data_IF_175830721020
#
_entry.id   IF_175830721020
#
_cell.length_a   1.000
_cell.length_b   1.000
_cell.length_c   1.000
_cell.angle_alpha   90.00
_cell.angle_beta   90.00
_cell.angle_gamma   90.00
#
_symmetry.space_group_name_H-M   'P 1'
#
loop_
_entity.id
_entity.type
_entity.pdbx_description
1 polymer ?
#
# COMPACT_ATOMS: atom_id res chain seq x y z
N UNK A 1 -4.66 31.98 -7.41
CA UNK A 1 -4.62 30.19 -6.55
C UNK A 1 -2.82 30.39 -5.95
N UNK A 2 -3.61 30.91 -4.62
CA UNK A 2 -2.13 30.39 -3.43
C UNK A 2 -1.72 29.16 -3.79
N UNK A 3 -0.53 28.87 -3.91
CA UNK A 3 0.41 27.77 -3.94
C UNK A 3 0.01 27.32 -2.75
N UNK A 4 -0.63 25.63 -2.59
CA UNK A 4 -0.94 25.03 -1.71
C UNK A 4 0.34 25.00 -0.56
N UNK A 5 0.18 25.37 0.73
CA UNK A 5 1.34 25.49 1.86
C UNK A 5 2.23 24.09 1.30
N UNK A 6 3.66 24.13 2.02
CA UNK A 6 4.45 23.35 2.10
C UNK A 6 4.02 21.77 3.29
N UNK A 7 4.05 20.75 2.81
CA UNK A 7 3.39 19.95 3.47
C UNK A 7 4.19 19.38 4.75
N UNK A 8 3.75 19.46 5.92
CA UNK A 8 4.45 19.28 7.27
C UNK A 8 5.62 18.06 7.31
N UNK A 9 6.95 18.18 8.24
CA UNK A 9 7.48 17.54 8.11
C UNK A 9 7.38 16.35 9.21
N UNK A 10 6.82 14.76 8.60
CA UNK A 10 6.34 14.13 9.32
C UNK A 10 6.92 13.39 10.97
N UNK A 11 6.35 12.97 12.06
CA UNK A 11 7.40 12.59 13.05
C UNK A 11 6.34 11.29 13.72
N UNK A 12 7.62 10.83 14.58
CA UNK A 12 6.80 9.18 14.82
C UNK A 12 5.62 9.78 15.55
N UNK A 13 5.58 10.92 16.46
CA UNK A 13 4.25 10.72 17.09
C UNK A 13 2.77 10.91 16.18
N UNK A 14 3.39 11.86 15.01
CA UNK A 14 2.05 12.23 14.09
C UNK A 14 1.92 10.65 13.40
N UNK A 15 2.41 10.18 13.03
CA UNK A 15 2.39 9.10 12.35
C UNK A 15 2.05 8.04 13.44
N UNK A 16 2.13 7.60 14.76
CA UNK A 16 1.46 6.78 15.28
C UNK A 16 0.18 7.26 16.29
N UNK A 17 -0.05 8.49 16.59
CA UNK A 17 -1.34 9.22 16.45
C UNK A 17 -2.09 8.77 15.29
N UNK A 18 -1.83 9.13 13.78
CA UNK A 18 -2.82 8.90 13.02
C UNK A 18 -2.99 7.01 12.77
N UNK A 19 -1.94 6.24 12.59
CA UNK A 19 -2.26 5.05 12.92
C UNK A 19 -3.51 4.36 14.20
N UNK A 20 -3.74 4.93 15.26
CA UNK A 20 -4.07 4.89 16.64
C UNK A 20 -5.61 5.17 15.68
N UNK A 21 -5.71 6.58 15.43
CA UNK A 21 -6.84 7.58 14.76
C UNK A 21 -7.48 6.41 13.87
N UNK A 22 -6.93 5.35 12.55
CA UNK A 22 -7.45 4.80 11.66
C UNK A 22 -8.06 3.51 12.45
N UNK A 23 -7.62 3.09 13.01
CA UNK A 23 -7.70 1.91 13.92
C UNK A 23 -8.84 1.98 15.03
N UNK A 24 -9.25 3.18 15.41
CA UNK A 24 -10.16 3.57 16.00
C UNK A 24 -11.60 4.45 15.44
N UNK A 25 -11.67 4.55 13.99
CA UNK A 25 -12.38 5.20 12.95
C UNK A 25 -13.64 3.76 12.74
N UNK A 26 -14.47 4.54 13.14
CA UNK A 26 -15.74 3.64 12.77
C UNK A 26 -15.95 2.77 11.60
N UNK A 27 -15.34 3.05 10.63
CA UNK A 27 -15.45 2.97 9.03
C UNK A 27 -14.27 1.76 9.09
N UNK A 28 -12.71 2.11 9.22
CA UNK A 28 -11.97 1.63 9.06
C UNK A 28 -10.99 0.58 10.11
N UNK A 29 -11.65 0.85 11.15
CA UNK A 29 -11.46 -0.15 12.38
C UNK A 29 -11.80 -1.35 11.88
N UNK A 30 -13.27 -1.64 11.96
CA UNK A 30 -13.60 -2.44 11.78
C UNK A 30 -13.43 -3.68 10.01
N UNK A 31 -12.99 -2.85 9.09
CA UNK A 31 -12.22 -3.40 8.29
C UNK A 31 -11.20 -3.60 7.92
N UNK A 32 -10.26 -3.13 8.76
CA UNK A 32 -9.00 -3.35 9.39
C UNK A 32 -9.30 -4.60 10.06
N UNK A 33 -10.15 -5.15 10.81
CA UNK A 33 -10.00 -6.48 11.54
C UNK A 33 -10.63 -7.68 10.45
N UNK A 34 -11.70 -7.15 9.85
CA UNK A 34 -11.89 -8.20 8.94
C UNK A 34 -11.18 -8.62 7.86
N UNK A 35 -10.09 -7.67 7.63
CA UNK A 35 -9.06 -8.44 6.55
C UNK A 35 -8.10 -9.09 7.55
N UNK A 36 -7.75 -8.95 8.78
CA UNK A 36 -6.59 -9.31 9.48
C UNK A 36 -7.32 -10.54 9.68
N UNK A 37 -8.82 -11.16 9.51
CA UNK A 37 -9.52 -12.14 9.70
C UNK A 37 -9.18 -13.20 8.69
N UNK A 38 -9.46 -12.62 8.20
CA UNK A 38 -9.52 -13.00 6.61
C UNK A 38 -7.86 -13.97 5.99
N UNK A 39 -7.23 -12.88 6.07
CA UNK A 39 -5.47 -13.14 5.73
C UNK A 39 -5.08 -14.72 7.19
N UNK A 40 -5.66 -14.15 7.78
CA UNK A 40 -4.95 -15.11 9.02
C UNK A 40 -5.67 -16.44 9.00
N UNK A 41 -7.21 -16.28 8.57
CA UNK A 41 -7.45 -17.89 7.98
C UNK A 41 -6.94 -18.44 7.48
N UNK A 42 -6.69 -17.57 6.23
CA UNK A 42 -6.22 -18.17 4.35
C UNK A 42 -5.17 -17.59 4.01
N UNK A 43 -3.87 -18.28 4.98
CA UNK A 43 -2.62 -17.72 4.64
C UNK A 43 -2.07 -18.37 3.71
N UNK A 44 -1.89 -19.01 2.80
CA UNK A 44 -1.57 -19.81 2.21
C UNK A 44 -2.30 -18.76 0.85
N UNK A 45 -1.59 -18.98 -0.70
CA UNK A 45 -2.20 -18.58 -1.82
C UNK A 45 -2.25 -19.95 -2.33
N UNK A 46 -2.97 -20.90 -2.44
CA UNK A 46 -2.95 -22.52 -2.99
C UNK A 46 -4.53 -22.53 -3.24
N UNK A 47 -5.24 -22.49 -2.87
CA UNK A 47 -6.42 -22.63 -2.92
C UNK A 47 -7.53 -21.47 -3.42
N UNK A 48 -7.94 -22.07 -4.50
CA UNK A 48 -9.16 -20.74 -5.21
C UNK A 48 -9.65 -19.83 -4.56
N UNK A 49 -10.66 -20.74 -3.48
CA UNK A 49 -11.77 -20.08 -2.79
C UNK A 49 -11.58 -19.25 -1.45
N UNK A 50 -9.92 -19.84 -1.13
CA UNK A 50 -9.64 -18.88 -0.36
C UNK A 50 -8.76 -17.72 -0.55
N UNK A 51 -8.10 -17.95 -1.84
CA UNK A 51 -7.53 -16.68 -2.44
C UNK A 51 -9.24 -15.46 -2.68
N UNK A 52 -9.48 -16.24 -4.10
CA UNK A 52 -10.59 -15.26 -4.17
C UNK A 52 -11.86 -14.55 -3.16
N UNK A 53 -11.56 -15.47 -1.76
CA UNK A 53 -12.33 -14.82 -0.47
C UNK A 53 -11.26 -13.56 -0.18
N UNK A 54 -9.83 -13.26 -0.22
CA UNK A 54 -8.88 -12.76 -0.03
C UNK A 54 -9.34 -11.51 -1.13
N UNK A 55 -9.11 -11.68 -2.40
CA UNK A 55 -9.22 -10.83 -3.06
C UNK A 55 -10.17 -9.74 -3.38
N UNK A 56 -11.83 -10.54 -2.94
CA UNK A 56 -13.07 -9.77 -2.87
C UNK A 56 -12.96 -9.01 -1.70
N UNK A 57 -12.19 -9.43 -0.06
CA UNK A 57 -12.33 -8.64 0.73
C UNK A 57 -11.39 -7.52 0.49
N UNK A 58 -10.53 -7.76 0.19
CA UNK A 58 -9.31 -6.66 -0.09
C UNK A 58 -10.01 -5.55 -1.16
N UNK A 59 -10.07 -6.24 -2.10
CA UNK A 59 -10.33 -4.96 -3.33
C UNK A 59 -11.64 -4.47 -3.49
N UNK A 60 -12.78 -4.67 -2.01
CA UNK A 60 -13.72 -4.15 -1.75
C UNK A 60 -13.49 -2.70 -1.05
N UNK A 61 -13.26 -3.28 0.30
CA UNK A 61 -12.23 -2.77 1.22
C UNK A 61 -11.71 -1.44 1.45
N UNK A 62 -10.79 -1.65 -0.07
CA UNK A 62 -9.63 -0.50 -0.25
C UNK A 62 -10.48 -0.07 -1.27
N UNK A 63 -11.41 -0.25 -2.45
CA UNK A 63 -12.05 0.30 -3.33
C UNK A 63 -10.91 0.45 -4.43
N UNK A 64 -10.14 -0.85 -4.71
CA UNK A 64 -8.53 -0.97 -5.71
C UNK A 64 -9.29 -1.25 -7.03
N UNK A 65 -10.82 -1.22 -7.23
CA UNK A 65 -11.26 -1.77 -8.58
C UNK A 65 -10.68 -2.30 -9.47
N UNK A 66 -10.64 -3.75 -8.75
CA UNK A 66 -10.08 -4.77 -9.60
C UNK A 66 -11.30 -5.24 -10.05
N UNK A 67 -11.61 -5.65 -11.65
CA UNK A 67 -13.52 -5.76 -12.11
C UNK A 67 -13.33 -7.68 -12.12
N UNK A 68 -12.35 -8.13 -12.69
CA UNK A 68 -12.11 -9.02 -12.94
C UNK A 68 -11.38 -9.95 -11.11
N UNK A 69 -12.39 -9.99 -11.16
CA UNK A 69 -12.15 -10.39 -9.57
C UNK A 69 -11.54 -11.92 -9.33
N UNK A 70 -12.40 -12.72 -10.14
CA UNK A 70 -12.42 -14.49 -10.12
C UNK A 70 -11.04 -14.48 -10.90
N UNK A 71 -10.65 -13.94 -12.08
CA UNK A 71 -9.02 -13.79 -12.54
C UNK A 71 -8.32 -13.60 -12.01
N UNK A 72 -8.18 -12.20 -10.86
CA UNK A 72 -7.45 -12.28 -10.32
C UNK A 72 -6.96 -13.33 -9.24
N UNK A 73 -7.75 -13.91 -8.89
CA UNK A 73 -7.72 -15.19 -7.90
C UNK A 73 -6.92 -16.34 -8.51
N UNK A 74 -7.32 -16.79 -9.28
CA UNK A 74 -7.01 -17.33 -10.55
C UNK A 74 -5.54 -17.54 -11.06
N UNK A 75 -5.16 -16.39 -11.06
CA UNK A 75 -3.67 -15.63 -11.53
C UNK A 75 -2.93 -16.23 -10.53
N UNK A 76 -3.26 -15.09 -8.96
CA UNK A 76 -2.63 -15.57 -7.91
C UNK A 76 -2.33 -17.13 -7.75
N UNK A 77 -2.87 -17.98 -7.74
CA UNK A 77 -3.05 -19.34 -7.62
C UNK A 77 -1.57 -19.54 -8.77
N UNK A 78 -1.81 -19.69 -9.57
CA UNK A 78 -1.47 -20.45 -10.88
C UNK A 78 0.21 -19.59 -10.78
N UNK A 79 0.40 -18.26 -10.22
CA UNK A 79 2.35 -17.61 -10.30
C UNK A 79 2.64 -18.59 -8.93
N UNK A 80 1.99 -19.25 -7.74
CA UNK A 80 2.61 -19.89 -6.67
C UNK A 80 3.60 -18.81 -5.61
N UNK A 81 2.80 -17.86 -5.37
CA UNK A 81 3.64 -16.85 -4.58
C UNK A 81 4.15 -17.34 -3.66
N UNK A 82 3.66 -17.84 -2.32
CA UNK A 82 4.22 -17.81 -1.00
C UNK A 82 5.45 -18.02 -1.11
N UNK A 83 6.66 -18.76 -1.34
CA UNK A 83 8.01 -18.76 -1.45
C UNK A 83 8.45 -16.98 -1.55
N UNK A 84 7.84 -16.77 -2.55
CA UNK A 84 7.89 -15.23 -3.09
C UNK A 84 7.56 -14.41 -1.94
N UNK A 85 6.54 -14.45 -1.18
CA UNK A 85 6.49 -13.50 0.16
C UNK A 85 7.01 -14.01 0.65
N UNK A 86 7.68 -15.44 1.34
CA UNK A 86 8.86 -15.65 2.31
C UNK A 86 9.74 -14.98 2.28
N UNK A 87 10.59 -14.33 1.62
CA UNK A 87 11.76 -13.87 1.05
C UNK A 87 11.22 -12.33 1.09
N UNK A 88 10.37 -11.93 0.84
CA UNK A 88 9.78 -10.56 0.73
C UNK A 88 10.08 -10.24 -0.63
N UNK A 89 10.49 -11.05 -1.90
CA UNK A 89 10.52 -10.52 -3.13
C UNK A 89 9.54 -9.38 -3.44
N UNK A 90 10.24 -8.46 -4.40
CA UNK A 90 9.54 -7.10 -4.91
C UNK A 90 9.17 -7.15 -5.88
N UNK A 91 9.38 -8.88 -6.92
CA UNK A 91 9.09 -9.04 -7.88
C UNK A 91 7.80 -9.62 -8.22
N UNK A 92 6.82 -10.13 -6.71
CA UNK A 92 5.87 -10.73 -6.45
C UNK A 92 4.28 -9.52 -6.84
N UNK A 93 4.93 -8.08 -6.94
CA UNK A 93 3.88 -7.27 -6.46
C UNK A 93 3.56 -7.07 -8.05
N UNK A 94 4.49 -6.94 -8.61
CA UNK A 94 4.71 -6.81 -9.97
C UNK A 94 3.97 -7.93 -10.59
N UNK A 95 3.96 -9.13 -11.00
CA UNK A 95 3.69 -10.16 -10.94
C UNK A 95 2.07 -10.24 -10.83
N UNK A 96 1.62 -10.05 -9.68
CA UNK A 96 0.32 -9.95 -9.33
C UNK A 96 -0.33 -8.58 -10.26
N UNK A 97 0.48 -7.75 -10.33
CA UNK A 97 0.04 -6.12 -10.64
C UNK A 97 -0.44 -6.71 -12.16
N UNK A 98 0.26 -7.31 -13.00
CA UNK A 98 0.17 -7.68 -14.26
C UNK A 98 -0.80 -8.63 -14.92
N UNK A 99 -2.32 -8.77 -14.59
CA UNK A 99 -3.39 -9.34 -15.18
C UNK A 99 -3.73 -9.12 -16.45
N UNK A 100 -2.93 -9.48 -17.50
CA UNK A 100 -3.57 -9.80 -18.87
C UNK A 100 -4.48 -9.32 -19.19
N UNK A 101 -6.09 -9.91 -18.63
CA UNK A 101 -7.05 -10.22 -18.97
C UNK A 101 -7.90 -8.73 -18.55
N UNK A 102 -7.14 -7.60 -17.49
CA UNK A 102 -7.79 -6.39 -17.51
C UNK A 102 -7.24 -5.60 -17.90
N UNK A 103 -6.39 -5.53 -18.84
CA UNK A 103 -6.63 -3.88 -19.98
C UNK A 103 -5.50 -3.42 -18.87
N UNK A 104 -5.08 -3.22 -17.66
CA UNK A 104 -4.00 -2.26 -16.72
C UNK A 104 -3.63 -2.86 -15.46
N UNK A 105 -2.45 -2.08 -15.02
CA UNK A 105 -1.69 -2.89 -13.98
C UNK A 105 -2.40 -2.53 -12.68
N UNK A 106 -2.20 -3.80 -12.01
CA UNK A 106 -2.97 -3.32 -10.75
C UNK A 106 -2.36 -3.25 -9.46
N UNK A 107 -1.14 -2.58 -9.75
CA UNK A 107 -0.25 -2.08 -8.46
C UNK A 107 -0.96 -1.62 -6.95
N UNK A 108 -2.08 -1.20 -7.09
CA UNK A 108 -2.77 -0.82 -5.82
C UNK A 108 -2.97 -1.58 -5.07
N UNK A 109 -3.48 -2.66 -5.58
CA UNK A 109 -4.20 -3.85 -4.91
C UNK A 109 -3.23 -4.96 -4.64
N UNK A 110 -2.05 -5.17 -5.84
CA UNK A 110 -1.51 -6.48 -5.35
C UNK A 110 0.22 -5.81 -4.12
N UNK A 111 0.23 -4.48 -4.32
CA UNK A 111 1.23 -3.88 -2.89
C UNK A 111 0.12 -4.46 -1.36
N UNK A 112 -1.21 -4.05 -1.79
CA UNK A 112 -1.75 -4.27 -0.43
C UNK A 112 -2.14 -5.41 -0.23
N UNK A 113 -2.12 -6.58 -1.15
CA UNK A 113 -2.32 -7.93 -0.92
C UNK A 113 -0.56 -8.86 -0.44
N UNK A 114 0.23 -8.23 -0.85
CA UNK A 114 1.49 -8.60 -0.54
C UNK A 114 2.05 -7.59 1.12
N UNK A 115 1.38 -6.46 0.89
CA UNK A 115 1.38 -6.25 2.59
C UNK A 115 0.43 -6.95 3.77
N UNK A 116 -0.51 -7.07 3.16
CA UNK A 116 -1.10 -8.00 4.32
C UNK A 116 -0.81 -9.21 4.31
N UNK A 117 -0.05 -9.96 3.75
CA UNK A 117 0.29 -11.21 3.89
C UNK A 117 2.01 -10.92 4.91
N UNK A 118 2.74 -10.20 4.51
CA UNK A 118 3.72 -9.49 5.06
C UNK A 118 4.05 -8.59 5.53
N UNK A 119 3.30 -7.62 6.02
CA UNK A 119 3.59 -6.04 6.72
C UNK A 119 4.94 -5.15 7.02
N UNK A 120 5.68 -6.47 7.21
CA UNK A 120 6.95 -5.65 7.50
C UNK A 120 7.87 -5.45 6.38
N UNK A 121 7.41 -6.24 5.23
CA UNK A 121 8.07 -6.34 4.07
C UNK A 121 7.72 -5.51 2.86
N UNK A 122 6.57 -5.31 2.43
CA UNK A 122 5.83 -4.45 1.68
C UNK A 122 4.94 -3.59 2.09
N UNK A 123 5.98 -2.28 1.71
CA UNK A 123 4.77 -0.72 1.35
C UNK A 123 3.92 -0.98 0.41
N UNK A 124 2.62 -0.26 1.11
CA UNK A 124 1.46 -0.06 0.40
C UNK A 124 1.73 1.21 -0.59
N UNK A 125 1.40 0.82 -2.23
CA UNK A 125 1.21 2.13 -2.86
C UNK A 125 -0.09 2.19 -3.31
N UNK A 126 -0.25 3.35 -3.22
CA UNK A 126 -1.37 4.34 -3.80
C UNK A 126 -1.31 5.76 -3.92
N UNK A 127 -2.27 6.00 -5.19
CA UNK A 127 -1.99 7.01 -5.95
C UNK A 127 -2.28 8.62 -5.28
N UNK A 128 -2.78 8.51 -4.39
CA UNK A 128 -3.02 10.07 -3.39
C UNK A 128 -1.48 9.52 -2.60
N UNK A 129 -1.00 8.60 -1.68
CA UNK A 129 0.03 8.55 -1.40
C UNK A 129 1.73 8.76 -2.09
N UNK A 130 1.48 8.42 -3.61
CA UNK A 130 2.49 9.03 -4.68
C UNK A 130 2.44 10.39 -4.54
N UNK A 131 1.15 10.93 -4.84
CA UNK A 131 1.04 12.20 -5.08
C UNK A 131 1.85 13.20 -3.89
N UNK A 132 1.34 12.75 -2.73
CA UNK A 132 1.90 13.48 -1.27
C UNK A 132 3.80 13.32 -1.41
N UNK A 133 3.77 12.14 -1.49
CA UNK A 133 5.48 11.71 -1.74
C UNK A 133 5.94 12.58 -2.72
N UNK A 134 5.68 12.88 -4.13
CA UNK A 134 6.06 13.73 -4.70
C UNK A 134 6.63 15.42 -4.31
N UNK A 135 5.19 15.66 -3.62
CA UNK A 135 5.69 17.12 -3.47
C UNK A 135 6.40 17.08 -2.02
N UNK A 136 6.13 15.99 -0.72
CA UNK A 136 7.36 15.98 -0.19
C UNK A 136 8.66 16.24 -0.42
N UNK A 137 9.43 15.40 -1.43
CA UNK A 137 10.49 15.13 -2.60
C UNK A 137 10.89 16.77 -2.98
N UNK A 138 9.66 17.33 -3.49
CA UNK A 138 9.59 18.75 -4.16
C UNK A 138 10.18 19.95 -3.36
N UNK A 139 9.77 19.62 -1.72
CA UNK A 139 10.44 20.36 -0.34
C UNK A 139 11.20 20.21 -0.14
N UNK A 140 11.12 18.74 0.30
CA UNK A 140 12.45 18.63 1.32
C UNK A 140 13.70 18.03 0.78
N UNK A 141 13.37 17.51 -0.58
CA UNK A 141 14.36 16.54 -1.00
C UNK A 141 15.34 15.27 -0.58
N UNK A 142 14.19 14.66 0.10
CA UNK A 142 14.66 13.64 0.89
C UNK A 142 15.50 12.31 0.12
N UNK A 143 15.36 12.05 -1.04
CA UNK A 143 16.35 10.94 -2.14
C UNK A 143 16.82 12.11 -3.39
N UNK A 144 17.20 10.51 -4.08
CA UNK A 144 17.11 11.16 -5.24
C UNK A 144 16.85 10.19 -6.09
N UNK A 145 15.80 10.61 -6.67
CA UNK A 145 14.30 10.15 -7.71
C UNK A 145 13.85 10.88 -8.84
N UNK A 146 12.93 10.25 -9.32
CA UNK A 146 12.18 11.20 -10.63
C UNK A 146 10.65 10.68 -10.37
N UNK A 147 9.87 11.40 -10.54
CA UNK A 147 8.34 11.44 -10.40
C UNK A 147 7.55 9.86 -10.60
N UNK A 148 8.15 9.75 -12.04
CA UNK A 148 7.90 8.15 -12.61
C UNK A 148 8.77 7.09 -11.72
N UNK A 149 9.56 7.50 -11.05
CA UNK A 149 9.64 6.02 -9.60
C UNK A 149 9.03 5.62 -9.22
N UNK A 150 8.52 6.58 -8.65
CA UNK A 150 7.42 5.87 -7.76
C UNK A 150 6.65 5.12 -8.52
N UNK A 151 5.74 4.76 -9.75
CA UNK A 151 5.22 3.79 -10.31
C UNK A 151 6.12 2.37 -10.46
N UNK A 152 7.77 2.81 -10.21
CA UNK A 152 8.42 1.46 -10.16
C UNK A 152 7.93 0.89 -9.00
N UNK A 153 7.96 -0.67 -8.22
CA UNK A 153 7.18 -0.84 -7.16
C UNK A 153 8.90 -1.30 -6.38
N UNK A 154 9.99 -1.80 -7.07
CA UNK A 154 11.63 -1.31 -6.77
C UNK A 154 11.93 -0.50 -6.11
N UNK A 155 11.45 0.93 -7.00
CA UNK A 155 11.80 2.03 -6.53
C UNK A 155 11.54 2.37 -5.84
N UNK A 156 9.95 2.61 -5.58
CA UNK A 156 9.24 2.47 -4.35
C UNK A 156 9.32 2.16 -2.63
N UNK A 157 10.08 1.12 -3.11
CA UNK A 157 10.45 0.37 -1.90
C UNK A 157 11.50 1.54 -1.58
N UNK A 158 12.45 2.07 -2.36
CA UNK A 158 13.53 2.62 -1.64
C UNK A 158 13.22 3.90 -1.30
N UNK A 159 12.50 4.25 -2.11
CA UNK A 159 11.83 5.82 -1.99
C UNK A 159 10.98 6.31 -0.55
N UNK A 160 10.63 5.06 -0.06
CA UNK A 160 9.68 4.64 1.40
C UNK A 160 10.58 4.71 2.36
N UNK A 161 11.68 4.03 1.83
CA UNK A 161 12.91 3.85 2.78
C UNK A 161 13.94 4.93 3.08
N UNK A 162 13.74 5.88 1.99
CA UNK A 162 14.51 6.88 2.17
C UNK A 162 13.92 8.12 3.10
N UNK A 163 12.71 7.83 2.72
CA UNK A 163 11.69 8.98 3.84
C UNK A 163 11.25 8.33 4.65
N UNK A 164 11.64 7.25 5.23
CA UNK A 164 11.76 7.04 6.68
C UNK A 164 13.31 7.43 7.19
N UNK A 165 13.84 7.46 6.60
CA UNK A 165 15.58 7.36 7.06
C UNK A 165 15.37 9.13 7.25
N UNK A 166 14.88 9.93 5.97
CA UNK A 166 15.12 11.48 6.20
C UNK A 166 14.47 12.19 7.23
N UNK A 167 13.18 11.18 7.43
CA UNK A 167 12.37 12.17 8.47
C UNK A 167 12.99 11.33 10.27
N UNK A 168 13.43 10.60 10.47
CA UNK A 168 14.46 10.11 10.90
C UNK A 168 12.91 9.31 11.85
N UNK A 169 12.23 8.36 11.14
CA UNK A 169 11.25 7.92 11.56
C UNK A 169 11.19 6.52 12.28
N UNK A 170 12.64 6.26 13.09
CA UNK A 170 12.54 4.82 13.15
C UNK A 170 11.81 4.44 14.18
N UNK A 171 11.32 2.78 14.06
CA UNK A 171 10.44 2.39 14.73
C UNK A 171 8.97 2.34 14.42
N UNK A 172 8.59 3.29 13.36
CA UNK A 172 7.47 2.86 12.64
C UNK A 172 7.73 2.14 11.47
N UNK A 173 6.31 1.14 11.18
CA UNK A 173 5.92 0.18 10.59
C UNK A 173 5.77 0.89 9.25
N UNK A 174 5.63 0.14 7.78
CA UNK A 174 5.32 0.63 6.49
C UNK A 174 3.59 0.91 6.95
N UNK A 175 2.86 -0.21 7.45
CA UNK A 175 1.64 0.44 7.85
C UNK A 175 1.40 1.25 8.58
N UNK A 176 1.66 2.01 9.81
CA UNK A 176 1.40 3.01 10.25
C UNK A 176 2.00 3.83 9.43
N UNK A 177 3.06 4.06 8.78
CA UNK A 177 3.63 5.22 7.74
C UNK A 177 2.37 5.54 6.43
N UNK A 178 1.70 4.17 6.33
CA UNK A 178 0.87 4.54 5.12
C UNK A 178 -0.30 4.91 5.46
N UNK A 179 -0.93 4.37 6.64
CA UNK A 179 -1.83 5.67 7.04
C UNK A 179 -1.68 6.77 7.57
N UNK A 180 -0.99 6.83 8.15
CA UNK A 180 -0.24 8.60 8.31
C UNK A 180 -0.26 9.52 6.60
N UNK A 181 0.36 8.75 5.79
CA UNK A 181 0.59 9.09 4.83
C UNK A 181 -1.03 9.54 4.14
N UNK A 182 -2.10 8.11 4.21
CA UNK A 182 -2.94 8.42 3.41
C UNK A 182 -4.16 9.53 3.96
N UNK A 183 -4.41 9.55 5.24
CA UNK A 183 -4.44 10.73 6.06
C UNK A 183 -4.26 11.91 6.00
N UNK A 184 -3.39 12.13 5.67
CA UNK A 184 -2.52 13.44 5.41
C UNK A 184 -2.93 13.91 3.99
N UNK A 185 -2.42 12.60 3.20
CA UNK A 185 -2.88 13.20 1.63
C UNK A 185 -4.69 13.80 1.41
N UNK A 186 -5.46 12.87 2.18
CA UNK A 186 -6.92 12.96 2.09
C UNK A 186 -7.15 15.04 2.71
N UNK A 187 -6.82 14.31 3.45
CA UNK A 187 -6.95 16.15 4.28
C UNK A 187 -6.08 17.07 3.49
N UNK A 188 -5.26 17.11 2.44
CA UNK A 188 -4.34 18.18 1.76
C UNK A 188 -5.49 18.32 0.50
N UNK A 189 -5.76 16.97 0.06
CA UNK A 189 -6.45 17.18 -1.57
C UNK A 189 -8.07 17.02 -1.38
N UNK A 190 -8.65 17.27 -0.02
CA UNK A 190 -9.89 17.07 -0.18
C UNK A 190 -10.61 18.66 -0.62
N UNK A 191 -9.84 19.87 -0.72
CA UNK A 191 -10.34 20.76 -1.00
C UNK A 191 -9.72 21.11 -2.85
N UNK A 192 -9.10 19.99 -3.63
CA UNK A 192 -8.56 19.92 -4.76
C UNK A 192 -9.50 19.77 -5.97
#
# INVERSE_FOLDING_TARGET
>A
MTAPSAPSPPTVEAVRAAAARFSADPRYGPAERALTRAFATYPANTVLEDVLTKVVLLNSLYSTNVYAVTEMAEHIVALGIDGQLAVGSRAVVGAIADLEASGRVHYSFASKYCAWHRPILYPIYDNLVDRLLWRYQRHYRFGTFQQADLRDYGQYVEIIRAFIQHFSLDGVTFNQLDKYLWYYAKELYRDA
#
